data_IF_492000141069
#
_entry.id   IF_492000141069
#
_cell.length_a   1.000
_cell.length_b   1.000
_cell.length_c   1.000
_cell.angle_alpha   90.00
_cell.angle_beta   90.00
_cell.angle_gamma   90.00
#
_symmetry.space_group_name_H-M   'P 1'
#
loop_
_entity.id
_entity.type
_entity.pdbx_description
1 polymer ?
#
# COMPACT_ATOMS: atom_id res chain seq x y z
N UNK A 1 16.38 27.62 38.67
CA UNK A 1 15.89 29.19 38.81
C UNK A 1 14.73 28.87 37.40
N UNK A 2 13.39 29.48 37.60
CA UNK A 2 12.85 29.26 37.19
C UNK A 2 12.55 30.16 36.29
N UNK A 3 12.16 30.17 34.74
CA UNK A 3 11.17 31.05 34.22
C UNK A 3 10.01 30.00 33.15
N UNK A 4 9.25 30.69 32.75
CA UNK A 4 7.92 30.07 32.22
C UNK A 4 8.09 29.93 30.75
N UNK A 5 7.69 28.83 30.14
CA UNK A 5 7.44 28.07 29.11
C UNK A 5 6.21 29.46 27.87
N UNK A 6 6.71 30.03 27.28
CA UNK A 6 5.84 30.62 25.59
C UNK A 6 4.87 29.55 25.06
N UNK A 7 3.64 29.70 25.46
CA UNK A 7 2.76 28.69 24.44
C UNK A 7 3.38 28.98 23.14
N UNK A 8 3.52 27.45 22.52
CA UNK A 8 3.51 26.88 21.39
C UNK A 8 2.36 27.53 20.15
N UNK A 9 3.10 28.91 19.50
CA UNK A 9 2.72 28.73 18.35
C UNK A 9 3.12 28.30 17.11
N UNK A 10 2.81 27.17 16.60
CA UNK A 10 3.32 26.01 15.75
C UNK A 10 3.13 27.06 14.49
N UNK A 11 3.87 27.43 13.67
CA UNK A 11 4.09 27.97 12.67
C UNK A 11 4.10 26.86 11.65
N UNK A 12 2.75 26.85 10.76
CA UNK A 12 2.25 25.98 9.89
C UNK A 12 2.96 26.32 8.80
N UNK A 13 3.84 25.33 8.63
CA UNK A 13 4.40 25.12 7.05
C UNK A 13 3.36 24.05 6.56
N UNK A 14 2.43 24.71 5.62
CA UNK A 14 1.38 23.82 4.97
C UNK A 14 1.78 24.11 3.34
N UNK A 15 2.43 22.39 2.97
CA UNK A 15 2.24 22.21 1.05
C UNK A 15 2.85 20.61 0.86
N UNK A 16 2.04 19.68 0.77
CA UNK A 16 1.57 20.18 -0.80
C UNK A 16 0.07 19.84 -0.90
N UNK A 17 -0.71 20.07 -0.04
CA UNK A 17 -1.97 19.76 -0.26
C UNK A 17 -2.51 21.74 -1.12
N UNK A 18 -1.80 22.96 -1.12
CA UNK A 18 -1.99 23.91 -1.31
C UNK A 18 -1.98 24.22 -2.61
N UNK A 19 -0.99 23.28 -3.65
CA UNK A 19 -0.65 23.80 -4.77
C UNK A 19 -2.35 23.59 -5.98
N UNK A 20 -3.21 22.58 -5.29
CA UNK A 20 -3.87 22.61 -6.25
C UNK A 20 -5.42 23.62 -5.69
N UNK A 21 -5.33 23.88 -4.57
CA UNK A 21 -6.40 25.06 -3.97
C UNK A 21 -5.78 26.36 -4.47
N UNK A 22 -4.75 26.57 -4.48
CA UNK A 22 -4.04 28.17 -3.70
C UNK A 22 -3.88 28.79 -5.44
N UNK A 23 -3.84 27.81 -6.55
CA UNK A 23 -4.32 28.44 -7.59
C UNK A 23 -5.75 28.50 -8.25
N UNK A 24 -6.51 28.06 -7.50
CA UNK A 24 -8.20 28.56 -7.65
C UNK A 24 -8.33 29.98 -6.81
N UNK A 25 -7.58 29.86 -5.94
CA UNK A 25 -8.19 31.32 -4.94
C UNK A 25 -7.57 32.17 -5.74
N UNK A 26 -6.62 32.72 -6.55
CA UNK A 26 -6.02 33.99 -6.59
C UNK A 26 -6.69 34.61 -7.76
N UNK A 27 -8.30 34.41 -8.48
CA UNK A 27 -9.16 35.28 -8.57
C UNK A 27 -10.21 35.26 -7.99
N UNK A 28 -10.93 35.98 -7.42
CA UNK A 28 -12.05 35.95 -7.02
C UNK A 28 -13.18 36.72 -7.93
N UNK A 29 -13.49 35.32 -8.39
CA UNK A 29 -14.98 35.49 -8.94
C UNK A 29 -15.58 34.49 -8.25
N UNK A 30 -16.88 34.42 -8.69
CA UNK A 30 -18.13 33.69 -8.31
C UNK A 30 -17.55 32.14 -8.88
N UNK A 31 -17.20 31.90 -9.51
CA UNK A 31 -16.73 30.54 -10.44
C UNK A 31 -15.89 29.78 -9.11
N UNK A 32 -15.00 30.51 -8.94
CA UNK A 32 -13.93 29.71 -7.57
C UNK A 32 -15.24 29.36 -6.44
N UNK A 33 -15.96 29.63 -6.00
CA UNK A 33 -16.79 29.81 -5.22
C UNK A 33 -18.00 28.06 -5.66
N UNK A 34 -18.50 27.95 -6.31
CA UNK A 34 -18.83 27.18 -7.09
C UNK A 34 -17.88 25.62 -7.19
N UNK A 35 -16.91 25.86 -7.86
CA UNK A 35 -16.02 24.91 -7.86
C UNK A 35 -15.46 24.07 -6.61
N UNK A 36 -15.25 25.02 -5.86
CA UNK A 36 -14.89 24.32 -4.11
C UNK A 36 -16.06 23.92 -3.73
N UNK A 37 -17.29 24.01 -3.85
CA UNK A 37 -18.57 23.13 -3.65
C UNK A 37 -18.35 21.42 -4.28
N UNK A 38 -18.32 22.24 -5.73
CA UNK A 38 -18.49 20.73 -6.43
C UNK A 38 -17.20 19.60 -6.79
N UNK A 39 -15.75 20.24 -6.01
CA UNK A 39 -15.31 19.40 -5.05
C UNK A 39 -14.82 18.98 -3.91
N UNK A 40 -15.69 19.78 -3.31
CA UNK A 40 -16.31 18.69 -1.59
C UNK A 40 -17.63 18.05 -1.94
N UNK A 41 -18.23 18.16 -2.85
CA UNK A 41 -19.25 17.20 -2.75
C UNK A 41 -18.83 16.11 -3.85
N UNK A 42 -17.82 16.34 -4.64
CA UNK A 42 -17.20 15.57 -5.03
C UNK A 42 -16.80 14.56 -4.43
N UNK A 43 -15.64 15.03 -3.39
CA UNK A 43 -14.75 14.36 -2.74
C UNK A 43 -15.49 13.52 -1.70
N UNK A 44 -17.03 14.01 -1.26
CA UNK A 44 -18.01 13.62 -0.09
C UNK A 44 -18.09 12.14 -1.16
N UNK A 45 -18.95 12.08 -2.24
CA UNK A 45 -19.49 11.56 -3.23
C UNK A 45 -18.51 9.77 -3.88
N UNK A 46 -17.18 10.76 -3.33
CA UNK A 46 -15.96 9.92 -3.81
C UNK A 46 -15.04 8.74 -3.00
N UNK A 47 -15.32 9.63 -1.47
CA UNK A 47 -14.92 8.76 -0.13
C UNK A 47 -16.41 7.48 -0.22
N UNK A 48 -17.63 7.78 -0.10
CA UNK A 48 -18.69 7.16 -0.53
C UNK A 48 -18.67 5.95 -1.32
N UNK A 49 -18.27 5.89 -2.67
CA UNK A 49 -18.44 5.34 -3.84
C UNK A 49 -16.80 4.51 -3.83
N UNK A 50 -15.29 4.66 -3.33
CA UNK A 50 -14.32 3.96 -2.73
C UNK A 50 -14.64 3.35 -1.68
N UNK A 51 -14.99 3.73 -1.06
CA UNK A 51 -14.90 3.08 0.43
C UNK A 51 -16.18 2.32 1.29
N UNK A 52 -17.03 2.41 -0.07
CA UNK A 52 -18.24 1.27 0.59
C UNK A 52 -19.08 1.17 1.68
N UNK A 53 -19.21 2.51 2.26
CA UNK A 53 -20.30 2.71 3.32
C UNK A 53 -21.37 3.23 3.80
N UNK A 54 -21.89 3.71 2.97
CA UNK A 54 -23.02 4.74 2.89
C UNK A 54 -24.36 3.63 2.50
N UNK A 55 -24.90 2.86 3.45
CA UNK A 55 -26.30 3.09 3.26
C UNK A 55 -27.51 4.30 3.26
N UNK A 56 -27.61 4.85 1.98
CA UNK A 56 -28.36 6.16 1.86
C UNK A 56 -30.16 5.22 1.92
N UNK A 57 -30.86 5.87 2.76
CA UNK A 57 -32.04 5.92 2.59
C UNK A 57 -32.95 6.18 1.43
N UNK A 58 -33.12 5.45 0.69
CA UNK A 58 -33.72 5.23 -0.66
C UNK A 58 -35.29 5.88 -0.13
N UNK A 59 -35.23 7.27 0.10
CA UNK A 59 -36.77 7.94 0.18
C UNK A 59 -37.53 6.96 -1.03
N UNK A 60 -38.27 6.25 -1.00
CA UNK A 60 -38.98 5.52 -2.56
C UNK A 60 -39.09 6.69 -3.18
N UNK A 61 -38.47 6.47 -4.24
CA UNK A 61 -39.05 7.23 -5.28
C UNK A 61 -38.22 7.97 -6.05
N UNK A 62 -37.39 7.41 -6.99
CA UNK A 62 -36.18 7.37 -7.93
C UNK A 62 -35.54 8.53 -8.40
N UNK A 63 -35.49 9.68 -7.33
CA UNK A 63 -34.33 10.95 -7.37
C UNK A 63 -33.19 10.66 -6.20
N UNK A 64 -31.74 11.19 -6.55
CA UNK A 64 -30.92 11.75 -5.28
C UNK A 64 -31.16 13.29 -5.10
N UNK A 65 -31.44 13.46 -3.88
CA UNK A 65 -31.91 15.32 -3.61
C UNK A 65 -30.45 15.55 -2.70
N UNK A 66 -29.25 16.04 -3.88
CA UNK A 66 -28.30 16.92 -2.86
C UNK A 66 -29.01 18.15 -2.80
N UNK A 67 -28.83 18.10 -1.61
CA UNK A 67 -28.84 19.62 -0.77
C UNK A 67 -27.83 19.92 -0.35
N UNK A 68 -27.95 21.52 -0.98
CA UNK A 68 -26.44 22.26 -1.12
C UNK A 68 -27.35 23.72 -0.19
N UNK A 69 -26.65 23.74 0.89
CA UNK A 69 -26.67 24.82 1.71
C UNK A 69 -25.66 25.85 1.12
N UNK A 70 -26.43 26.65 -0.09
CA UNK A 70 -25.49 28.23 -0.46
C UNK A 70 -25.96 29.08 0.64
N UNK A 71 -24.80 29.38 1.43
CA UNK A 71 -24.50 30.85 2.48
C UNK A 71 -24.30 31.76 1.12
N UNK A 72 -24.92 32.95 0.77
CA UNK A 72 -25.11 34.35 0.09
C UNK A 72 -25.05 35.28 1.09
N UNK A 73 -24.17 35.86 1.18
CA UNK A 73 -23.84 37.24 1.76
C UNK A 73 -24.77 38.03 1.77
N UNK A 74 -26.09 38.15 1.46
CA UNK A 74 -26.76 39.55 1.32
C UNK A 74 -28.35 38.66 1.74
N UNK A 75 -28.41 37.87 2.79
CA UNK A 75 -29.92 37.89 3.39
C UNK A 75 -30.94 37.51 2.55
N UNK A 76 -30.92 36.63 1.61
CA UNK A 76 -31.58 35.96 1.03
C UNK A 76 -31.30 34.36 0.95
N UNK A 77 -31.85 33.12 1.96
CA UNK A 77 -31.44 31.81 1.56
C UNK A 77 -32.72 31.40 0.15
N UNK A 78 -32.25 31.12 -0.31
CA UNK A 78 -32.84 30.12 -1.56
C UNK A 78 -32.47 28.78 -1.85
N UNK A 79 -33.01 27.68 -1.25
CA UNK A 79 -33.04 26.17 -1.25
C UNK A 79 -32.79 25.94 -3.28
N UNK A 80 -32.23 25.55 -3.24
CA UNK A 80 -31.82 25.19 -5.00
C UNK A 80 -31.82 23.41 -4.93
N UNK A 81 -32.56 23.00 -5.03
CA UNK A 81 -33.22 21.35 -4.65
C UNK A 81 -32.63 21.37 -6.48
N UNK A 82 -31.06 20.26 -6.31
CA UNK A 82 -30.71 19.52 -7.91
C UNK A 82 -31.47 17.90 -8.06
N UNK A 83 -32.60 17.87 -8.27
CA UNK A 83 -33.46 16.98 -8.79
C UNK A 83 -32.38 16.08 -10.01
N UNK A 84 -31.71 15.31 -9.88
CA UNK A 84 -30.70 14.67 -10.78
C UNK A 84 -32.06 13.35 -10.97
N UNK A 85 -32.63 13.36 -12.14
CA UNK A 85 -32.92 11.80 -12.74
C UNK A 85 -32.41 11.03 -12.88
N UNK A 86 -32.32 10.22 -11.55
CA UNK A 86 -31.39 8.35 -11.34
C UNK A 86 -32.25 7.80 -12.71
N UNK A 87 -31.59 8.00 -13.70
CA UNK A 87 -32.28 6.58 -14.54
C UNK A 87 -32.56 5.19 -14.18
N UNK A 88 -33.36 4.70 -14.27
CA UNK A 88 -34.09 3.65 -13.86
C UNK A 88 -33.05 2.48 -13.92
N UNK A 89 -32.76 1.98 -13.17
CA UNK A 89 -32.04 0.83 -12.38
C UNK A 89 -31.38 0.15 -13.82
N UNK A 90 -29.91 0.80 -14.23
CA UNK A 90 -29.13 0.08 -15.03
C UNK A 90 -29.05 -1.40 -14.48
N UNK A 91 -29.94 -2.56 -15.58
CA UNK A 91 -30.19 -4.00 -14.79
C UNK A 91 -28.29 -3.97 -15.36
N UNK A 92 -27.44 -4.55 -14.25
CA UNK A 92 -26.07 -4.74 -14.55
C UNK A 92 -25.75 -5.82 -15.26
N UNK A 93 -26.79 -6.53 -15.16
CA UNK A 93 -26.92 -7.79 -16.06
C UNK A 93 -26.15 -7.85 -17.66
N UNK A 94 -26.34 -6.46 -18.17
CA UNK A 94 -26.30 -6.13 -19.52
C UNK A 94 -25.27 -5.19 -19.90
N UNK A 95 -24.68 -4.33 -18.78
CA UNK A 95 -23.64 -3.45 -19.11
C UNK A 95 -21.79 -4.80 -19.11
N UNK A 96 -21.36 -4.74 -20.42
CA UNK A 96 -20.09 -5.47 -20.16
C UNK A 96 -20.31 -6.83 -20.74
N UNK A 97 -21.44 -7.02 -20.84
CA UNK A 97 -21.41 -8.56 -21.94
C UNK A 97 -21.69 -8.21 -23.51
N UNK A 98 -20.74 -7.31 -23.93
CA UNK A 98 -20.64 -7.53 -25.76
C UNK A 98 -20.45 -9.05 -25.87
N UNK A 99 -20.70 -9.25 -26.81
CA UNK A 99 -20.34 -10.72 -27.75
C UNK A 99 -18.82 -9.65 -28.28
N UNK A 100 -17.76 -10.59 -27.53
CA UNK A 100 -16.06 -10.28 -28.20
C UNK A 100 -15.95 -9.49 -29.79
N UNK A 101 -17.07 -9.93 -31.02
CA UNK A 101 -17.34 -9.64 -32.69
C UNK A 101 -17.63 -7.89 -32.26
N UNK A 102 -18.18 -7.24 -31.32
CA UNK A 102 -18.89 -6.19 -31.06
C UNK A 102 -18.44 -4.92 -30.43
N UNK A 103 -17.59 -5.33 -30.03
CA UNK A 103 -16.55 -4.59 -28.74
C UNK A 103 -16.04 -2.86 -29.84
N UNK A 104 -15.84 -2.17 -29.70
CA UNK A 104 -15.24 -0.82 -30.53
C UNK A 104 -14.01 -1.25 -30.06
N UNK A 105 -13.32 -1.39 -31.68
CA UNK A 105 -11.90 -1.94 -32.04
C UNK A 105 -10.87 -0.55 -32.19
N UNK A 106 -10.19 -0.71 -30.48
CA UNK A 106 -9.24 -0.03 -29.98
C UNK A 106 -8.51 0.43 -30.84
N UNK A 107 -7.86 1.37 -30.86
CA UNK A 107 -6.45 1.56 -31.91
C UNK A 107 -5.54 0.63 -31.50
N UNK A 108 -4.60 0.17 -33.04
CA UNK A 108 -3.55 -0.85 -32.85
C UNK A 108 -2.79 -0.52 -31.34
N UNK A 109 -2.47 -1.63 -30.64
CA UNK A 109 -1.35 -2.27 -29.00
C UNK A 109 -0.37 -1.37 -29.63
N UNK A 110 0.17 -0.70 -28.49
CA UNK A 110 1.19 -0.02 -28.66
C UNK A 110 2.27 -1.20 -27.62
N UNK A 111 3.11 -1.86 -28.52
CA UNK A 111 4.36 -2.21 -28.10
C UNK A 111 5.43 -2.02 -27.69
N UNK A 112 6.30 -2.69 -26.90
CA UNK A 112 7.53 -1.92 -26.20
C UNK A 112 8.82 -1.65 -27.52
N UNK A 113 8.72 -2.30 -28.24
CA UNK A 113 9.47 -1.79 -29.65
C UNK A 113 9.20 -0.70 -30.00
N UNK A 114 7.87 -0.01 -30.37
CA UNK A 114 7.45 1.04 -30.83
C UNK A 114 7.18 1.80 -29.79
N UNK A 115 6.89 1.61 -28.60
CA UNK A 115 7.36 2.74 -27.74
C UNK A 115 8.31 3.62 -27.70
N UNK A 116 8.43 5.15 -27.21
CA UNK A 116 9.28 5.86 -27.02
C UNK A 116 9.17 7.25 -26.25
N UNK A 117 9.88 7.63 -25.78
CA UNK A 117 9.48 8.83 -24.69
C UNK A 117 10.50 10.25 -25.74
N UNK A 118 9.31 11.16 -26.49
CA UNK A 118 9.51 12.24 -27.09
C UNK A 118 9.24 13.60 -25.47
N UNK A 119 10.37 14.11 -24.63
CA UNK A 119 10.13 14.63 -23.43
C UNK A 119 9.09 14.00 -23.25
N UNK A 120 8.08 14.72 -22.64
CA UNK A 120 7.39 14.61 -21.46
C UNK A 120 6.24 12.94 -22.11
N UNK A 121 6.34 13.07 -22.99
CA UNK A 121 5.23 12.21 -24.53
C UNK A 121 5.80 10.78 -24.28
N UNK A 122 4.83 9.81 -24.30
CA UNK A 122 4.95 8.50 -25.13
C UNK A 122 4.54 8.94 -26.50
N UNK A 123 5.31 8.26 -27.45
CA UNK A 123 4.98 8.33 -28.52
C UNK A 123 5.07 6.86 -29.43
N UNK A 124 4.28 6.15 -30.49
CA UNK A 124 4.57 5.13 -31.05
C UNK A 124 5.59 5.20 -32.07
N UNK A 125 6.06 4.18 -33.01
CA UNK A 125 6.52 3.98 -34.02
C UNK A 125 6.51 5.15 -35.35
N UNK A 126 4.92 5.64 -35.23
CA UNK A 126 4.04 6.62 -35.97
C UNK A 126 4.80 7.91 -35.70
N UNK A 127 4.70 8.29 -34.46
CA UNK A 127 5.60 9.35 -33.94
C UNK A 127 4.35 9.77 -33.05
N UNK A 128 2.32 9.13 -33.41
CA UNK A 128 1.39 9.62 -32.93
C UNK A 128 1.74 9.73 -31.08
N UNK A 129 1.30 10.45 -30.89
CA UNK A 129 1.36 10.90 -29.07
C UNK A 129 0.59 10.00 -28.46
N UNK A 130 0.56 9.08 -27.26
CA UNK A 130 -0.17 8.15 -26.53
C UNK A 130 -0.29 8.55 -25.38
N UNK A 131 -1.47 8.50 -25.13
CA UNK A 131 -2.55 8.25 -23.77
C UNK A 131 -3.26 7.14 -22.83
N UNK A 132 -2.24 6.34 -22.72
CA UNK A 132 -1.78 5.45 -21.46
C UNK A 132 -3.38 5.29 -21.02
N UNK A 133 -4.51 4.64 -20.98
CA UNK A 133 -5.64 4.42 -19.61
C UNK A 133 -6.03 3.20 -19.70
N UNK A 134 -5.80 2.96 -18.03
CA UNK A 134 -5.85 1.60 -18.01
C UNK A 134 -6.68 1.61 -16.51
N UNK A 135 -6.12 0.26 -15.87
CA UNK A 135 -6.46 -0.05 -14.47
C UNK A 135 -4.99 -0.49 -13.70
N UNK A 136 -5.13 -0.63 -12.63
CA UNK A 136 -4.25 -1.75 -12.07
C UNK A 136 -5.22 -3.29 -11.85
N UNK A 137 -4.36 -4.36 -12.09
CA UNK A 137 -5.05 -5.13 -12.31
C UNK A 137 -3.99 -6.52 -11.41
N UNK A 138 -4.35 -7.06 -10.19
CA UNK A 138 -5.38 -6.30 -9.03
C UNK A 138 -4.77 -6.62 -7.79
N UNK A 139 -5.41 -5.67 -7.20
CA UNK A 139 -5.70 -6.26 -5.31
C UNK A 139 -5.55 -7.23 -4.83
N UNK A 140 -5.89 -8.48 -5.82
CA UNK A 140 -6.39 -10.52 -5.72
C UNK A 140 -4.81 -10.44 -5.99
N UNK A 141 -4.21 -10.09 -6.54
CA UNK A 141 -2.66 -10.12 -6.53
C UNK A 141 -1.71 -10.04 -5.06
N UNK A 142 -2.47 -9.51 -4.37
CA UNK A 142 -1.43 -9.26 -2.85
C UNK A 142 -1.70 -10.14 -1.94
N UNK A 143 -2.37 -11.34 -2.06
CA UNK A 143 -2.25 -12.81 -0.90
C UNK A 143 -2.77 -13.96 -2.17
N UNK A 144 -1.96 -14.85 -1.35
CA UNK A 144 -1.71 -16.47 -1.83
C UNK A 144 -3.33 -17.07 -2.12
N UNK A 145 -3.45 -17.76 -3.04
CA UNK A 145 -4.22 -18.81 -2.96
C UNK A 145 -4.93 -19.63 -2.62
N UNK A 146 -3.49 -20.10 -2.53
CA UNK A 146 -3.17 -22.05 -1.25
C UNK A 146 -2.01 -21.25 -0.29
N UNK A 147 -2.20 -21.51 0.67
CA UNK A 147 -3.48 -21.66 1.65
C UNK A 147 -4.93 -20.39 1.32
N UNK A 148 -5.97 -20.13 1.60
CA UNK A 148 -6.39 -18.62 0.78
C UNK A 148 -5.87 -17.78 1.95
N UNK A 149 -5.13 -16.73 1.35
CA UNK A 149 -4.58 -15.37 1.98
C UNK A 149 -5.25 -14.76 3.01
N UNK A 150 -6.76 -14.61 2.66
CA UNK A 150 -7.68 -13.59 3.22
C UNK A 150 -7.27 -13.41 4.39
N UNK A 151 -7.12 -12.23 4.86
CA UNK A 151 -6.18 -11.86 6.10
C UNK A 151 -7.61 -11.88 6.87
N UNK A 152 -8.95 -11.73 7.14
CA UNK A 152 -9.98 -12.21 8.16
C UNK A 152 -10.23 -13.63 8.25
N UNK A 153 -9.52 -14.38 7.97
CA UNK A 153 -9.25 -16.13 8.26
C UNK A 153 -8.04 -16.33 9.71
N UNK A 154 -8.78 -16.99 10.26
CA UNK A 154 -7.71 -17.25 11.24
C UNK A 154 -7.75 -18.62 11.62
N UNK A 155 -7.57 -19.43 10.47
CA UNK A 155 -7.32 -21.31 10.67
C UNK A 155 -6.32 -21.61 10.85
N UNK A 156 -4.97 -20.48 11.31
CA UNK A 156 -3.48 -20.77 11.30
C UNK A 156 -2.56 -20.64 10.81
N UNK A 157 -3.13 -20.87 9.35
CA UNK A 157 -2.12 -21.61 8.11
C UNK A 157 -1.29 -20.29 8.18
N UNK A 158 -1.85 -19.14 8.60
CA UNK A 158 -1.23 -17.42 7.94
C UNK A 158 0.11 -18.09 8.82
N UNK A 159 0.68 -18.69 9.99
CA UNK A 159 1.93 -18.87 10.67
C UNK A 159 2.50 -20.53 10.53
N UNK A 160 1.81 -21.00 10.03
CA UNK A 160 2.49 -22.50 9.61
C UNK A 160 2.42 -22.52 7.95
N UNK A 161 1.93 -22.07 7.13
CA UNK A 161 2.41 -22.02 6.22
C UNK A 161 2.81 -20.92 5.48
N UNK A 162 4.34 -20.33 5.98
CA UNK A 162 5.09 -19.33 5.33
C UNK A 162 6.09 -19.23 4.52
N UNK A 163 6.00 -20.73 3.79
CA UNK A 163 7.17 -21.32 2.11
C UNK A 163 6.57 -21.93 1.45
N UNK A 164 5.32 -22.21 1.85
CA UNK A 164 4.44 -23.28 1.38
C UNK A 164 2.94 -22.80 0.53
N UNK A 165 3.10 -21.86 -0.05
CA UNK A 165 2.14 -21.19 -0.55
C UNK A 165 2.43 -20.79 -2.23
N UNK A 166 0.81 -20.49 -2.42
CA UNK A 166 0.93 -20.76 -4.27
C UNK A 166 0.11 -19.32 -4.07
N UNK A 167 0.79 -18.41 -5.56
CA UNK A 167 -0.08 -17.32 -5.89
C UNK A 167 -0.49 -17.62 -7.23
N UNK A 168 -0.51 -18.36 -7.80
CA UNK A 168 -1.14 -19.37 -9.12
C UNK A 168 -2.31 -18.74 -9.15
N UNK A 169 -3.12 -18.28 -10.31
CA UNK A 169 -4.96 -18.31 -10.13
C UNK A 169 -5.04 -16.41 -9.23
N UNK A 170 -3.93 -15.92 -9.26
CA UNK A 170 -4.14 -14.68 -8.84
C UNK A 170 -3.37 -13.73 -10.09
N UNK A 171 -4.24 -12.55 -10.57
CA UNK A 171 -5.73 -11.77 -10.14
C UNK A 171 -6.54 -12.50 -10.12
N UNK A 172 -7.41 -13.57 -11.46
CA UNK A 172 -7.90 -14.73 -10.86
C UNK A 172 -7.47 -15.79 -11.91
N UNK A 173 -8.61 -16.61 -11.81
CA UNK A 173 -7.93 -18.03 -12.27
C UNK A 173 -7.62 -18.30 -13.98
N UNK A 174 -6.85 -18.90 -14.68
CA UNK A 174 -6.77 -18.33 -15.86
C UNK A 174 -7.55 -18.73 -16.91
N UNK A 175 -8.55 -19.44 -16.28
CA UNK A 175 -10.18 -20.08 -17.53
C UNK A 175 -10.99 -18.65 -17.34
N UNK A 176 -10.97 -17.96 -16.31
CA UNK A 176 -11.77 -16.50 -16.18
C UNK A 176 -10.63 -15.24 -17.37
N UNK A 177 -9.71 -15.33 -17.28
CA UNK A 177 -8.69 -14.48 -18.09
C UNK A 177 -9.44 -13.79 -18.98
N UNK A 178 -10.61 -14.26 -19.86
CA UNK A 178 -10.82 -13.65 -21.08
C UNK A 178 -11.85 -13.38 -21.10
N UNK A 179 -12.88 -13.88 -19.84
CA UNK A 179 -14.08 -12.82 -19.25
C UNK A 179 -13.57 -11.40 -19.02
N UNK A 180 -12.32 -11.37 -17.86
CA UNK A 180 -12.05 -10.11 -16.88
C UNK A 180 -11.37 -9.56 -18.19
N UNK A 181 -10.72 -10.00 -19.46
CA UNK A 181 -9.77 -8.71 -20.15
C UNK A 181 -10.97 -8.43 -21.13
N UNK A 182 -11.80 -9.65 -21.49
CA UNK A 182 -13.06 -8.34 -22.49
C UNK A 182 -13.78 -7.66 -21.89
N UNK A 183 -13.79 -7.33 -20.14
CA UNK A 183 -14.78 -6.46 -19.99
C UNK A 183 -14.14 -5.09 -20.24
N UNK A 184 -12.23 -5.16 -19.64
CA UNK A 184 -11.44 -4.19 -19.80
C UNK A 184 -11.56 -3.56 -20.95
N UNK A 185 -11.33 -4.10 -22.02
CA UNK A 185 -11.60 -3.95 -23.51
C UNK A 185 -12.97 -3.45 -23.73
N UNK A 186 -14.01 -3.72 -23.37
CA UNK A 186 -15.40 -3.67 -23.60
C UNK A 186 -15.39 -1.99 -22.52
N UNK A 187 -14.69 -1.45 -22.00
CA UNK A 187 -14.64 -0.06 -21.67
C UNK A 187 -13.59 0.68 -22.41
N UNK A 188 -12.95 0.23 -23.07
CA UNK A 188 -12.24 1.24 -24.04
C UNK A 188 -10.73 0.87 -23.22
N UNK A 189 -10.27 -0.15 -22.59
CA UNK A 189 -9.18 0.57 -21.43
C UNK A 189 -8.19 -0.36 -22.38
N UNK A 190 -7.11 -0.12 -22.54
CA UNK A 190 -5.92 -0.44 -23.52
C UNK A 190 -4.51 -1.00 -22.32
N UNK A 191 -4.37 -0.54 -21.37
CA UNK A 191 -3.44 -0.26 -20.59
C UNK A 191 -3.68 -0.96 -19.33
N UNK A 192 -2.90 -2.12 -18.73
CA UNK A 192 -3.08 -2.14 -17.28
C UNK A 192 -1.15 -2.15 -16.60
N UNK A 193 -1.50 -2.24 -15.23
CA UNK A 193 -0.53 -1.95 -14.61
C UNK A 193 -0.55 -3.60 -13.35
N UNK A 194 -0.02 -4.45 -14.51
CA UNK A 194 -0.17 -5.82 -13.43
C UNK A 194 0.70 -6.11 -12.61
N UNK A 195 -0.18 -6.40 -11.60
CA UNK A 195 0.42 -6.52 -9.74
C UNK A 195 1.57 -7.45 -9.44
N UNK A 196 1.86 -7.53 -9.22
CA UNK A 196 2.99 -8.88 -8.80
C UNK A 196 3.65 -8.99 -7.48
N UNK A 197 3.31 -9.68 -6.65
CA UNK A 197 4.27 -9.12 -5.57
C UNK A 197 6.00 -10.14 -5.32
N UNK A 198 7.02 -9.41 -4.41
CA UNK A 198 8.21 -10.80 -4.11
C UNK A 198 7.87 -11.92 -4.11
N UNK A 199 6.97 -12.13 -2.80
CA UNK A 199 6.63 -13.26 -2.57
C UNK A 199 5.91 -14.23 -3.10
N UNK A 200 5.37 -13.78 -4.33
CA UNK A 200 4.99 -14.49 -5.54
C UNK A 200 5.66 -15.02 -6.32
N UNK A 201 7.20 -14.14 -6.31
CA UNK A 201 8.12 -15.07 -6.90
C UNK A 201 8.93 -15.91 -6.12
N UNK A 202 9.39 -15.33 -4.71
CA UNK A 202 10.21 -16.20 -4.11
C UNK A 202 10.02 -16.30 -2.93
N UNK A 203 8.42 -17.07 -2.43
CA UNK A 203 8.06 -17.23 -1.30
C UNK A 203 9.07 -18.63 -0.51
N UNK A 204 9.27 -19.35 -1.07
CA UNK A 204 10.08 -20.75 -0.53
C UNK A 204 11.20 -20.58 0.37
N UNK A 205 11.72 -19.69 -0.09
CA UNK A 205 13.43 -19.17 0.43
C UNK A 205 14.38 -18.31 -0.58
N UNK A 206 15.52 -17.59 -0.27
CA UNK A 206 16.18 -16.76 -1.27
C UNK A 206 16.94 -17.85 -1.96
N UNK A 207 16.70 -17.11 -3.37
CA UNK A 207 17.11 -17.47 -4.96
C UNK A 207 16.26 -19.03 -5.05
N UNK A 208 15.26 -19.35 -4.27
CA UNK A 208 13.98 -20.51 -4.76
C UNK A 208 12.87 -19.87 -5.40
N UNK A 209 12.74 -19.80 -6.54
CA UNK A 209 11.83 -19.17 -7.35
C UNK A 209 10.30 -19.87 -7.68
N UNK A 210 9.30 -19.50 -7.72
CA UNK A 210 8.21 -20.34 -7.85
C UNK A 210 8.10 -20.38 -9.43
N UNK A 211 8.47 -21.59 -10.32
CA UNK A 211 8.49 -21.21 -11.54
C UNK A 211 7.33 -21.49 -11.99
N UNK A 212 6.05 -22.09 -11.43
CA UNK A 212 4.87 -22.47 -11.27
C UNK A 212 4.06 -20.85 -11.55
N UNK A 213 4.21 -20.30 -10.40
CA UNK A 213 3.72 -18.81 -10.54
C UNK A 213 4.11 -18.30 -12.07
N UNK A 214 5.54 -18.59 -11.86
CA UNK A 214 6.43 -17.67 -13.23
C UNK A 214 5.43 -17.96 -14.89
N UNK A 215 5.24 -19.08 -14.79
CA UNK A 215 4.36 -19.75 -15.90
C UNK A 215 2.75 -19.25 -15.73
N UNK A 216 2.59 -19.41 -15.00
CA UNK A 216 1.07 -18.76 -14.96
C UNK A 216 0.84 -17.56 -14.75
N UNK A 217 2.10 -16.65 -14.94
CA UNK A 217 2.35 -14.85 -14.87
C UNK A 217 2.12 -15.15 -16.66
N UNK A 218 3.07 -15.71 -17.13
CA UNK A 218 2.87 -15.43 -18.45
C UNK A 218 2.18 -16.11 -19.51
N UNK A 219 1.25 -16.45 -19.03
CA UNK A 219 0.02 -16.93 -19.48
C UNK A 219 -0.90 -15.76 -19.34
N UNK A 220 -1.35 -14.92 -18.20
CA UNK A 220 -1.68 -14.23 -17.99
C UNK A 220 -1.25 -12.97 -18.88
N UNK A 221 0.07 -12.78 -19.10
CA UNK A 221 0.40 -11.82 -20.02
C UNK A 221 0.04 -11.80 -21.51
N UNK A 222 0.02 -13.11 -21.98
CA UNK A 222 -0.41 -13.51 -23.31
C UNK A 222 -1.52 -13.14 -23.34
N UNK A 223 -3.06 -13.88 -22.32
CA UNK A 223 -3.96 -13.53 -22.77
C UNK A 223 -4.79 -11.92 -22.65
N UNK A 224 -3.88 -11.02 -22.07
CA UNK A 224 -3.33 -9.56 -22.18
C UNK A 224 -3.11 -9.17 -23.98
N UNK A 225 -2.45 -9.82 -23.97
CA UNK A 225 -1.71 -9.66 -25.47
C UNK A 225 -2.72 -10.21 -26.49
N UNK A 226 -3.54 -11.24 -26.13
CA UNK A 226 -4.75 -11.98 -27.19
C UNK A 226 -5.90 -10.65 -27.38
N UNK A 227 -6.26 -9.77 -25.66
CA UNK A 227 -7.23 -8.66 -26.05
C UNK A 227 -6.09 -7.53 -26.44
N UNK A 228 -5.50 -7.46 -26.87
CA UNK A 228 -4.98 -6.34 -27.23
C UNK A 228 -4.95 -5.14 -25.97
N UNK A 229 -4.00 -5.61 -25.08
CA UNK A 229 -4.22 -4.98 -23.74
C UNK A 229 -2.67 -5.16 -23.21
N UNK A 230 -2.19 -3.55 -23.34
CA UNK A 230 -0.30 -3.35 -23.19
C UNK A 230 -0.66 -3.80 -21.57
N UNK A 231 1.10 -4.03 -21.06
CA UNK A 231 0.95 -4.27 -19.72
C UNK A 231 2.43 -3.79 -19.23
N UNK A 232 2.56 -3.09 -17.77
CA UNK A 232 3.28 -2.61 -17.17
C UNK A 232 3.47 -3.25 -15.98
N UNK A 233 4.29 -3.97 -15.95
CA UNK A 233 4.90 -5.06 -14.13
C UNK A 233 4.77 -4.12 -13.27
N UNK A 234 4.31 -4.03 -11.88
CA UNK A 234 4.26 -3.58 -11.06
C UNK A 234 5.06 -4.38 -9.73
N UNK A 235 6.02 -4.41 -9.61
CA UNK A 235 6.54 -5.10 -8.07
C UNK A 235 5.61 -4.52 -6.92
N UNK A 236 4.95 -5.08 -6.48
CA UNK A 236 3.25 -4.59 -5.69
C UNK A 236 3.95 -4.95 -3.96
N UNK A 237 3.88 -3.75 -3.23
CA UNK A 237 3.79 -4.13 -1.89
C UNK A 237 3.35 -2.60 -1.35
N UNK A 238 2.54 -3.75 -0.22
CA UNK A 238 1.65 -2.45 1.05
C UNK A 238 2.52 -2.78 2.30
N UNK A 239 3.12 -2.10 2.98
CA UNK A 239 4.09 -1.93 4.70
C UNK A 239 4.75 -3.29 4.31
N UNK A 240 5.58 -3.57 3.45
CA UNK A 240 6.48 -4.02 3.05
C UNK A 240 5.97 -6.02 2.88
N UNK A 241 5.44 -6.71 3.48
CA UNK A 241 5.22 -8.14 3.99
C UNK A 241 3.64 -8.46 4.77
N UNK A 242 3.11 -9.20 4.32
CA UNK A 242 1.88 -9.98 5.00
C UNK A 242 1.78 -10.05 6.66
N UNK A 243 3.28 -10.36 7.20
CA UNK A 243 3.54 -10.37 8.67
C UNK A 243 3.40 -8.54 9.33
N UNK A 244 3.71 -7.63 8.45
CA UNK A 244 3.63 -6.38 8.71
C UNK A 244 1.99 -5.51 8.84
N UNK A 245 1.10 -6.51 8.41
CA UNK A 245 0.36 -6.19 7.97
C UNK A 245 -0.81 -5.92 6.73
N UNK A 246 0.37 -6.08 5.58
CA UNK A 246 0.00 -5.94 4.22
C UNK A 246 0.51 -7.05 3.16
N UNK A 247 1.50 -6.20 2.24
CA UNK A 247 1.94 -7.55 1.16
C UNK A 247 3.44 -7.27 0.60
N UNK A 248 3.80 -8.10 -0.11
CA UNK A 248 4.88 -7.62 -0.81
C UNK A 248 6.41 -8.69 -0.64
N UNK A 249 6.85 -8.71 -0.06
CA UNK A 249 8.46 -9.59 0.73
C UNK A 249 7.83 -10.84 1.19
N UNK A 250 8.71 -11.54 0.97
CA UNK A 250 8.06 -12.96 1.59
C UNK A 250 8.69 -12.90 3.00
N UNK A 251 7.95 -13.77 3.73
CA UNK A 251 8.23 -14.54 5.54
C UNK A 251 10.02 -14.14 5.61
N UNK A 252 10.52 -15.21 4.28
CA UNK A 252 12.23 -15.19 5.19
C UNK A 252 13.00 -14.16 5.04
N UNK A 253 12.58 -12.44 4.75
CA UNK A 253 12.91 -11.59 4.76
C UNK A 253 13.26 -10.83 6.01
N UNK A 254 11.74 -11.14 7.07
CA UNK A 254 12.06 -10.96 8.01
C UNK A 254 12.63 -11.81 9.17
N UNK A 255 12.80 -13.02 8.72
CA UNK A 255 13.03 -13.88 9.69
C UNK A 255 15.33 -13.76 8.81
N UNK A 256 15.39 -13.58 8.07
CA UNK A 256 16.50 -13.58 8.18
C UNK A 256 17.21 -12.01 8.95
N UNK A 257 16.70 -11.17 8.76
CA UNK A 257 16.76 -9.65 10.31
C UNK A 257 16.54 -10.16 11.62
N UNK A 258 15.85 -11.49 11.81
CA UNK A 258 15.93 -12.17 13.12
C UNK A 258 14.56 -11.75 13.72
N UNK A 259 13.71 -11.68 13.31
CA UNK A 259 12.31 -11.53 13.25
C UNK A 259 11.56 -13.01 13.76
N UNK A 260 11.19 -12.56 14.95
CA UNK A 260 9.79 -14.44 14.66
C UNK A 260 8.47 -13.79 14.80
N UNK A 261 8.26 -14.29 13.05
CA UNK A 261 6.81 -13.79 12.66
C UNK A 261 5.64 -13.56 13.33
N UNK A 262 5.48 -14.84 14.38
CA UNK A 262 4.45 -15.23 14.97
C UNK A 262 4.21 -14.44 16.33
N UNK A 263 5.23 -13.41 16.93
CA UNK A 263 5.61 -12.75 17.57
C UNK A 263 5.37 -10.95 17.30
N UNK A 264 5.50 -10.90 16.02
CA UNK A 264 5.40 -9.48 15.59
C UNK A 264 4.32 -8.76 15.74
N UNK A 265 2.74 -8.86 15.39
CA UNK A 265 1.87 -8.54 16.10
C UNK A 265 1.53 -8.27 17.55
N UNK A 266 2.09 -9.53 18.46
CA UNK A 266 1.89 -9.38 19.88
C UNK A 266 2.83 -8.65 20.28
N UNK A 267 3.89 -8.11 19.81
CA UNK A 267 4.71 -7.32 20.71
C UNK A 267 4.47 -5.90 20.36
N UNK A 268 3.62 -5.60 19.32
CA UNK A 268 3.23 -4.01 19.05
C UNK A 268 4.08 -3.77 17.88
N UNK A 269 4.72 -4.70 17.28
CA UNK A 269 6.05 -4.60 16.15
C UNK A 269 5.12 -3.86 14.63
N UNK A 270 3.75 -5.11 14.67
CA UNK A 270 2.93 -4.41 13.57
C UNK A 270 1.32 -5.05 14.31
N UNK A 271 0.27 -4.19 13.13
CA UNK A 271 -1.32 -4.42 13.41
C UNK A 271 -1.37 -5.36 12.35
N UNK A 272 -1.88 -6.75 12.46
CA UNK A 272 -2.31 -7.83 11.32
C UNK A 272 -3.82 -8.03 11.55
N UNK A 273 -4.54 -8.23 10.87
CA UNK A 273 -5.87 -8.87 11.24
C UNK A 273 -6.29 -10.36 11.29
N UNK A 274 -5.36 -11.21 10.93
CA UNK A 274 -5.33 -12.13 11.34
C UNK A 274 -4.86 -12.62 12.85
N UNK A 275 -4.35 -11.49 13.71
CA UNK A 275 -4.04 -11.36 14.78
C UNK A 275 -5.45 -10.34 15.64
N UNK A 276 -5.49 -9.46 14.95
CA UNK A 276 -6.31 -8.28 15.88
C UNK A 276 -7.96 -9.09 15.48
N UNK A 277 -8.16 -9.68 14.34
CA UNK A 277 -9.63 -9.95 14.59
C UNK A 277 -10.76 -9.25 14.13
N UNK A 278 -11.84 -9.83 13.82
CA UNK A 278 -12.97 -9.05 13.66
C UNK A 278 -13.96 -7.82 15.17
N UNK A 279 -13.95 -6.79 14.75
CA UNK A 279 -14.07 -6.19 13.55
C UNK A 279 -12.44 -5.43 13.54
N UNK A 280 -12.13 -5.53 12.31
CA UNK A 280 -10.51 -4.84 12.23
C UNK A 280 -11.23 -3.00 11.66
N UNK A 281 -10.03 -2.72 12.10
CA UNK A 281 -10.14 -0.88 12.42
C UNK A 281 -10.14 -0.88 10.76
N UNK A 282 -10.89 0.18 10.15
CA UNK A 282 -10.71 1.07 8.98
C UNK A 282 -9.43 1.61 8.69
N UNK A 283 -8.77 1.25 7.67
CA UNK A 283 -7.81 1.99 7.52
C UNK A 283 -6.56 1.79 8.61
N UNK A 284 -6.24 1.35 9.41
CA UNK A 284 -5.32 1.13 10.44
C UNK A 284 -3.99 0.57 9.70
N UNK A 285 -3.95 -0.15 8.52
CA UNK A 285 -3.05 -0.34 7.90
C UNK A 285 -1.38 0.28 7.68
N UNK A 286 -1.78 1.39 7.43
CA UNK A 286 -1.36 2.81 7.09
C UNK A 286 -0.36 2.82 8.21
N UNK A 287 -0.54 2.59 9.59
CA UNK A 287 0.13 2.79 10.80
C UNK A 287 1.32 1.82 10.33
N UNK A 288 1.08 0.84 10.13
CA UNK A 288 2.42 0.37 10.43
C UNK A 288 3.42 0.12 9.45
N UNK A 289 3.28 1.37 8.74
CA UNK A 289 4.89 2.01 7.81
C UNK A 289 5.96 2.74 8.92
N UNK A 290 4.93 3.07 10.06
CA UNK A 290 6.18 3.26 11.29
C UNK A 290 6.23 2.48 12.58
N UNK A 291 5.63 1.36 12.22
CA UNK A 291 5.98 0.37 13.57
C UNK A 291 7.36 -0.53 13.37
N UNK A 292 7.69 -0.71 13.94
CA UNK A 292 9.16 -1.42 14.35
C UNK A 292 9.54 -2.80 13.09
N UNK A 293 8.65 -3.13 12.74
CA UNK A 293 8.78 -4.34 11.62
C UNK A 293 8.80 -3.88 10.41
N UNK A 294 7.95 -3.18 9.74
CA UNK A 294 8.11 -2.48 8.42
C UNK A 294 8.86 -1.37 8.51
N UNK A 295 9.12 -0.45 9.24
CA UNK A 295 9.90 0.93 9.43
C UNK A 295 11.21 0.21 9.38
N UNK A 296 11.93 -1.02 9.67
CA UNK A 296 13.34 -1.73 10.18
C UNK A 296 13.09 -2.07 8.85
N UNK A 297 12.33 -3.00 8.07
CA UNK A 297 12.56 -3.32 6.84
C UNK A 297 13.28 -2.43 5.73
N UNK A 298 12.47 -1.50 5.63
CA UNK A 298 13.03 -0.47 4.97
C UNK A 298 13.95 0.45 4.99
N UNK A 299 14.49 0.62 6.40
CA UNK A 299 15.67 1.20 6.44
C UNK A 299 16.60 -0.04 6.10
N UNK A 300 16.49 -0.89 6.09
CA UNK A 300 17.76 -2.02 6.31
C UNK A 300 17.68 -2.14 4.67
N UNK A 301 16.38 -2.12 3.93
CA UNK A 301 16.86 -1.67 2.07
C UNK A 301 17.41 -0.66 1.91
N UNK A 302 17.31 -0.12 1.87
CA UNK A 302 17.65 1.59 1.71
C UNK A 302 18.99 1.81 2.35
N UNK A 303 19.24 1.65 3.06
CA UNK A 303 20.27 2.27 4.07
C UNK A 303 20.97 1.51 5.50
N UNK A 304 20.83 0.10 5.22
CA UNK A 304 21.65 -0.93 6.45
C UNK A 304 22.63 -0.91 6.40
N UNK A 305 23.52 -0.37 5.23
CA UNK A 305 25.22 -0.58 5.27
C UNK A 305 25.41 0.85 5.69
N UNK A 306 25.15 1.71 6.26
CA UNK A 306 25.10 3.26 6.85
C UNK A 306 24.30 3.08 8.50
N UNK A 307 23.44 3.06 8.08
CA UNK A 307 22.10 3.32 9.81
C UNK A 307 22.61 1.85 10.22
N UNK A 308 22.23 0.38 9.68
CA UNK A 308 22.76 -0.56 10.69
C UNK A 308 23.50 -1.87 10.52
N UNK A 309 25.02 -1.07 10.26
CA UNK A 309 26.32 -1.90 9.61
C UNK A 309 26.76 -3.12 9.94
N UNK A 310 26.08 -3.46 11.60
CA UNK A 310 26.45 -4.79 12.58
C UNK A 310 25.06 -5.70 12.13
N UNK A 311 24.59 -5.36 11.69
CA UNK A 311 22.88 -6.28 11.53
C UNK A 311 23.49 -7.42 9.73
N UNK A 312 24.33 -8.39 10.05
CA UNK A 312 24.43 -8.89 8.87
C UNK A 312 23.98 -10.36 8.54
N UNK A 313 23.51 -11.11 7.72
CA UNK A 313 22.24 -12.06 7.30
C UNK A 313 23.75 -13.26 6.55
N UNK A 314 23.81 -14.21 7.04
CA UNK A 314 23.61 -15.45 5.96
C UNK A 314 22.88 -15.53 4.63
N UNK A 315 24.01 -15.73 3.87
CA UNK A 315 23.27 -15.66 2.64
C UNK A 315 23.31 -17.08 2.02
N UNK A 316 22.55 -18.08 2.27
CA UNK A 316 22.90 -19.35 1.49
C UNK A 316 23.44 -19.51 -0.32
N UNK A 317 23.25 -18.54 -0.66
CA UNK A 317 23.33 -18.64 -2.12
C UNK A 317 25.19 -18.83 -1.99
N UNK A 318 25.80 -17.75 -1.07
CA UNK A 318 27.02 -17.15 -1.07
C UNK A 318 27.65 -18.10 -0.06
N UNK A 319 27.60 -18.81 1.04
CA UNK A 319 27.91 -19.63 1.96
C UNK A 319 28.45 -18.52 3.15
N UNK A 320 28.28 -17.15 3.03
CA UNK A 320 28.81 -16.16 3.80
C UNK A 320 27.90 -15.16 4.40
N UNK A 321 28.26 -14.10 5.21
CA UNK A 321 27.64 -13.55 6.06
C UNK A 321 27.55 -12.10 5.14
N UNK A 322 27.17 -11.49 4.27
CA UNK A 322 26.46 -10.22 4.14
C UNK A 322 26.09 -9.19 4.97
N UNK A 323 25.29 -8.07 4.57
CA UNK A 323 25.10 -7.06 4.85
C UNK A 323 23.72 -7.12 4.64
N UNK A 324 22.62 -6.85 6.00
CA UNK A 324 21.10 -6.88 5.59
C UNK A 324 20.66 -6.37 4.25
N UNK A 325 20.95 -5.18 3.86
CA UNK A 325 21.04 -4.46 2.75
C UNK A 325 21.43 -4.54 1.75
N UNK A 326 22.80 -5.51 1.10
CA UNK A 326 22.83 -6.52 -0.22
C UNK A 326 22.30 -7.45 -0.20
N UNK A 327 21.62 -8.38 1.06
CA UNK A 327 21.13 -9.65 1.24
C UNK A 327 19.66 -9.14 0.40
N UNK A 328 19.28 -8.34 0.60
CA UNK A 328 17.34 -7.87 0.55
C UNK A 328 17.47 -7.11 -0.85
N UNK A 329 18.89 -6.53 -0.89
CA UNK A 329 18.28 -5.53 -2.65
C UNK A 329 19.08 -6.91 -3.21
N UNK A 330 20.01 -7.77 -2.98
CA UNK A 330 20.23 -9.07 -4.13
C UNK A 330 19.31 -9.31 -4.69
N UNK A 331 18.91 -10.27 -3.89
CA UNK A 331 17.32 -11.32 -3.78
C UNK A 331 16.43 -11.09 -4.53
N UNK A 332 15.58 -9.35 -4.05
CA UNK A 332 14.54 -8.94 -4.45
C UNK A 332 15.18 -8.54 -6.25
N UNK A 333 16.05 -8.06 -6.77
CA UNK A 333 16.43 -7.25 -7.71
C UNK A 333 17.02 -8.79 -8.77
N UNK A 334 17.13 -10.00 -8.28
CA UNK A 334 17.12 -11.09 -8.37
C UNK A 334 16.18 -11.67 -8.71
N UNK A 335 14.77 -11.46 -8.38
CA UNK A 335 13.34 -12.12 -8.15
C UNK A 335 13.03 -11.60 -9.39
N UNK A 336 13.32 -9.67 -9.27
CA UNK A 336 12.45 -9.04 -10.80
C UNK A 336 13.50 -9.28 -11.73
N UNK A 337 14.75 -10.07 -11.72
CA UNK A 337 15.48 -10.12 -12.88
C UNK A 337 14.80 -11.31 -13.60
N UNK A 338 14.12 -12.08 -12.60
CA UNK A 338 14.01 -13.64 -13.31
C UNK A 338 12.37 -13.25 -13.45
N UNK A 339 11.22 -12.43 -13.46
CA UNK A 339 10.40 -11.75 -13.73
C UNK A 339 10.78 -11.80 -15.21
N UNK A 340 12.11 -10.08 -15.57
CA UNK A 340 11.68 -9.94 -16.97
C UNK A 340 12.13 -10.99 -17.64
N UNK A 341 13.32 -11.99 -17.67
CA UNK A 341 13.62 -13.50 -18.26
C UNK A 341 12.34 -14.07 -18.46
N UNK A 342 11.27 -14.32 -17.83
CA UNK A 342 10.25 -14.89 -18.24
C UNK A 342 9.53 -13.95 -19.47
N UNK A 343 9.05 -12.95 -19.08
CA UNK A 343 8.39 -11.65 -20.49
C UNK A 343 9.51 -11.37 -21.41
N UNK A 344 10.46 -11.60 -21.38
CA UNK A 344 11.21 -11.08 -22.16
C UNK A 344 10.77 -10.97 -23.66
N UNK A 345 10.76 -12.12 -23.99
CA UNK A 345 9.72 -12.32 -25.59
C UNK A 345 8.47 -11.37 -25.80
N UNK A 346 7.84 -10.81 -24.75
CA UNK A 346 6.45 -10.54 -24.86
C UNK A 346 6.81 -9.04 -25.45
N UNK A 347 6.10 -8.81 -26.08
CA UNK A 347 5.85 -7.32 -26.92
C UNK A 347 5.13 -6.50 -26.09
N UNK A 348 3.90 -6.93 -25.72
CA UNK A 348 3.15 -6.28 -25.09
C UNK A 348 3.44 -6.09 -23.77
N UNK A 349 5.00 -6.52 -22.69
CA UNK A 349 4.90 -5.87 -21.50
C UNK A 349 6.16 -4.65 -22.08
N UNK A 350 5.43 -3.60 -21.83
CA UNK A 350 6.34 -1.98 -21.79
C UNK A 350 7.47 -1.19 -20.84
N UNK A 351 7.10 -2.21 -19.83
CA UNK A 351 8.06 -1.15 -18.80
C UNK A 351 7.38 -2.62 -17.44
N UNK A 352 8.41 -2.03 -16.21
CA UNK A 352 8.42 -2.22 -15.19
C UNK A 352 8.35 -1.31 -14.41
N UNK A 353 7.36 -1.63 -12.86
CA UNK A 353 7.66 0.07 -11.72
C UNK A 353 9.08 -0.74 -11.48
N UNK A 354 9.77 0.46 -10.49
CA UNK A 354 10.79 0.03 -9.51
C UNK A 354 10.56 -0.67 -8.66
N UNK A 355 9.71 -0.47 -7.62
CA UNK A 355 8.54 -0.61 -6.62
C UNK A 355 7.41 -0.16 -6.16
N UNK A 356 6.38 -0.47 -5.60
CA UNK A 356 5.37 0.12 -5.29
C UNK A 356 5.48 1.11 -4.17
N UNK A 357 5.27 2.18 -4.48
CA UNK A 357 4.75 3.38 -3.00
C UNK A 357 6.28 3.27 -2.06
N UNK A 358 7.37 2.74 -2.30
CA UNK A 358 8.59 3.32 -1.83
C UNK A 358 8.59 3.90 -0.17
N UNK A 359 8.43 3.23 0.87
CA UNK A 359 8.34 4.04 2.36
C UNK A 359 10.07 4.66 2.37
N UNK A 360 10.40 5.38 3.09
CA UNK A 360 11.73 5.79 3.57
C UNK A 360 11.96 4.95 4.77
N UNK A 361 11.34 4.00 5.62
CA UNK A 361 11.58 3.44 6.23
C UNK A 361 12.14 4.94 7.85
N UNK A 362 13.04 5.01 8.31
CA UNK A 362 13.55 5.74 8.99
C UNK A 362 14.77 6.81 8.41
N UNK A 363 15.04 6.50 7.52
CA UNK A 363 16.23 7.00 6.43
C UNK A 363 15.76 8.53 6.46
N UNK A 364 16.35 9.54 6.68
CA UNK A 364 16.42 11.11 6.42
C UNK A 364 15.64 11.09 7.71
N UNK A 365 15.27 10.89 8.65
CA UNK A 365 14.14 11.50 9.67
C UNK A 365 15.21 12.39 10.49
N UNK A 366 14.20 13.79 10.43
CA UNK A 366 14.98 14.65 10.90
C UNK A 366 14.38 15.16 12.32
N UNK A 367 13.09 14.60 12.43
CA UNK A 367 12.64 14.77 13.94
C UNK A 367 13.28 13.51 14.64
N UNK A 368 12.92 13.86 16.38
CA UNK A 368 13.52 13.57 17.09
C UNK A 368 12.66 11.52 16.96
N UNK A 369 13.60 10.56 17.27
CA UNK A 369 13.14 9.41 17.32
C UNK A 369 11.74 9.18 18.63
N UNK A 370 11.57 10.02 19.13
CA UNK A 370 10.49 10.38 20.09
C UNK A 370 9.41 10.83 19.50
N UNK A 371 9.51 11.46 18.68
CA UNK A 371 8.27 12.26 17.63
C UNK A 371 7.58 11.00 16.64
N UNK A 372 6.48 10.91 16.78
CA UNK A 372 5.58 10.49 15.67
C UNK A 372 5.93 11.02 14.68
N UNK A 373 5.85 10.08 13.53
CA UNK A 373 6.68 10.58 11.64
C UNK A 373 5.29 10.99 10.32
N UNK A 374 4.53 10.41 11.05
CA UNK A 374 3.10 10.29 10.13
C UNK A 374 2.45 11.38 10.31
N UNK A 375 1.36 12.06 9.36
CA UNK A 375 0.41 13.24 9.32
C UNK A 375 -0.83 12.53 9.67
N UNK A 376 -1.48 11.29 9.75
CA UNK A 376 -2.17 10.34 10.12
C UNK A 376 -2.19 9.99 11.53
N UNK A 377 -2.98 10.10 12.42
CA UNK A 377 -3.38 9.57 13.97
C UNK A 377 -4.37 8.50 13.99
N UNK A 378 -4.05 7.29 13.86
CA UNK A 378 -5.30 6.28 14.08
C UNK A 378 -4.36 5.24 14.95
N UNK A 379 -5.37 4.42 15.94
CA UNK A 379 -4.62 3.52 16.54
C UNK A 379 -3.49 3.77 17.50
N UNK A 380 -3.03 3.04 18.04
CA UNK A 380 -2.43 2.64 19.01
C UNK A 380 -0.97 3.78 18.64
N UNK A 381 -0.50 4.72 18.51
CA UNK A 381 0.42 5.66 18.53
C UNK A 381 1.73 5.29 18.96
N UNK A 382 2.69 5.11 18.78
CA UNK A 382 4.01 4.84 18.98
C UNK A 382 5.34 5.70 18.33
N UNK A 383 6.10 6.53 19.11
CA UNK A 383 7.55 6.72 18.32
C UNK A 383 8.58 5.53 17.84
N UNK A 384 9.90 5.60 17.05
CA UNK A 384 10.35 4.60 16.49
C UNK A 384 10.90 4.30 18.35
N UNK A 385 11.42 5.06 18.82
CA UNK A 385 12.16 4.20 19.97
C UNK A 385 10.58 3.61 20.63
N UNK A 386 9.35 4.14 21.05
CA UNK A 386 8.93 3.32 21.56
C UNK A 386 8.58 1.96 21.03
N UNK A 387 8.49 1.94 19.71
CA UNK A 387 8.29 0.97 19.10
C UNK A 387 9.21 0.13 19.17
N UNK A 388 10.27 0.60 19.19
CA UNK A 388 11.63 -0.32 19.17
C UNK A 388 11.64 -0.86 21.03
N UNK A 389 11.23 -0.23 21.94
CA UNK A 389 11.56 -0.80 23.08
C UNK A 389 10.10 -1.98 23.41
N UNK A 390 9.23 -1.73 22.90
CA UNK A 390 7.39 -2.59 22.43
C UNK A 390 8.29 -4.05 21.87
N UNK A 391 8.52 -3.77 20.65
CA UNK A 391 9.50 -4.76 19.60
C UNK A 391 10.46 -5.78 20.46
N UNK A 392 10.96 -5.24 21.57
CA UNK A 392 11.71 -6.04 23.07
C UNK A 392 11.35 -6.58 24.07
N UNK A 393 10.21 -6.59 23.83
CA UNK A 393 9.44 -6.93 25.28
C UNK A 393 9.66 -5.84 26.26
N UNK A 394 8.94 -4.47 25.88
CA UNK A 394 9.19 -3.79 27.15
C UNK A 394 7.55 -3.00 26.76
N UNK A 395 6.58 -3.29 27.80
CA UNK A 395 5.59 -2.81 27.92
C UNK A 395 5.51 -0.81 27.80
N UNK A 396 4.60 -0.45 27.06
CA UNK A 396 4.81 0.57 26.23
C UNK A 396 3.43 1.43 26.57
N UNK A 397 3.17 2.59 26.99
CA UNK A 397 2.37 3.23 27.15
C UNK A 397 1.43 4.49 26.34
N UNK A 398 0.88 4.35 25.33
CA UNK A 398 1.23 4.99 24.06
C UNK A 398 -0.29 5.70 23.99
N UNK A 399 -0.59 6.59 23.35
CA UNK A 399 -1.84 7.32 23.17
C UNK A 399 -2.09 6.27 21.86
N UNK A 400 -3.67 6.80 22.33
CA UNK A 400 -4.84 5.73 21.03
C UNK A 400 -6.06 6.49 20.55
N UNK A 401 -5.95 6.50 19.01
CA UNK A 401 -6.71 7.38 18.16
C UNK A 401 -8.06 6.27 17.67
N UNK A 402 -9.23 6.58 18.30
CA UNK A 402 -10.11 5.78 17.06
C UNK A 402 -10.43 6.13 16.33
N UNK A 403 -10.36 7.42 15.45
CA UNK A 403 -10.71 7.50 14.56
C UNK A 403 -9.51 9.02 14.34
N UNK A 404 -9.38 9.29 12.86
CA UNK A 404 -8.64 10.23 12.36
C UNK A 404 -8.24 11.57 13.62
N UNK A 405 -7.01 11.91 13.93
CA UNK A 405 -6.95 12.86 14.77
C UNK A 405 -7.90 13.06 15.93
N UNK A 406 -8.74 11.78 16.52
CA UNK A 406 -9.83 11.85 17.68
C UNK A 406 -9.18 11.00 18.72
N UNK A 407 -8.26 11.75 19.70
CA UNK A 407 -7.92 11.09 20.60
C UNK A 407 -8.57 10.26 21.41
N UNK A 408 -8.61 8.72 22.05
CA UNK A 408 -9.53 7.80 22.95
C UNK A 408 -9.60 7.82 24.37
N UNK A 409 -8.04 7.15 24.45
CA UNK A 409 -7.27 7.39 25.65
C UNK A 409 -5.55 6.95 25.58
N UNK A 410 -5.42 6.59 26.68
CA UNK A 410 -4.27 5.87 26.68
C UNK A 410 -3.82 4.44 27.33
N UNK A 411 -3.45 3.65 26.68
CA UNK A 411 -3.32 2.47 26.69
C UNK A 411 -2.33 1.70 26.28
N UNK A 412 -1.48 0.05 27.14
CA UNK A 412 -0.44 -0.10 27.11
C UNK A 412 -0.44 -1.30 26.08
N UNK A 413 0.40 -1.09 24.94
CA UNK A 413 1.28 -1.72 24.11
C UNK A 413 2.29 -3.04 25.08
N UNK A 414 2.00 -4.29 24.07
CA UNK A 414 2.84 -5.59 24.51
C UNK A 414 2.78 -5.42 26.30
N UNK A 415 1.69 -5.73 27.20
CA UNK A 415 1.54 -5.95 28.15
C UNK A 415 2.17 -7.37 28.87
N UNK A 416 2.08 -8.35 28.10
CA UNK A 416 2.91 -9.99 27.99
C UNK A 416 4.50 -9.67 27.68
N UNK A 417 5.00 -9.03 27.93
CA UNK A 417 6.63 -8.52 27.16
C UNK A 417 7.04 -9.08 26.46
N UNK A 418 6.51 -9.38 25.52
CA UNK A 418 6.50 -10.00 24.50
C UNK A 418 7.78 -9.66 22.90
N UNK A 419 8.79 -10.10 23.37
CA UNK A 419 9.79 -9.80 21.91
C UNK A 419 9.69 -10.13 21.12
N UNK A 420 9.65 -9.86 19.80
CA UNK A 420 9.26 -10.07 18.58
C UNK A 420 10.57 -10.52 17.84
N UNK A 421 11.48 -10.91 18.41
CA UNK A 421 12.88 -11.63 18.19
C UNK A 421 13.17 -13.10 18.50
N UNK A 422 13.55 -13.16 17.25
CA UNK A 422 13.63 -15.19 17.43
C UNK A 422 15.00 -15.28 18.80
N UNK A 423 14.40 -16.43 19.13
CA UNK A 423 15.41 -16.67 20.28
C UNK A 423 16.82 -16.71 19.41
N UNK A 424 18.14 -16.28 20.36
CA UNK A 424 19.20 -15.60 20.93
C UNK A 424 19.33 -14.56 19.78
N UNK A 425 18.14 -13.86 19.05
CA UNK A 425 18.79 -12.59 18.56
C UNK A 425 18.14 -11.37 19.33
N UNK A 426 18.16 -10.10 19.32
CA UNK A 426 18.17 -8.94 19.69
C UNK A 426 17.80 -7.79 18.50
N UNK A 427 17.14 -6.85 19.27
CA UNK A 427 17.01 -6.06 18.25
C UNK A 427 17.96 -4.92 17.43
N UNK A 428 17.32 -5.25 16.54
CA UNK A 428 18.49 -4.43 15.25
C UNK A 428 18.95 -3.33 15.55
N UNK A 429 18.39 -2.20 16.02
CA UNK A 429 18.84 -0.94 16.46
C UNK A 429 19.24 -1.07 17.53
N UNK A 430 19.59 -1.93 18.59
CA UNK A 430 20.59 -2.14 19.98
C UNK A 430 20.99 -2.59 19.72
N UNK A 431 21.48 -3.47 18.85
CA UNK A 431 22.71 -4.35 18.67
C UNK A 431 23.64 -3.17 17.62
N UNK A 432 23.07 -1.90 17.06
CA UNK A 432 23.54 -0.67 16.16
C UNK A 432 24.36 0.13 17.15
N UNK A 433 24.14 -0.26 18.36
CA UNK A 433 23.86 0.94 19.51
C UNK A 433 23.22 2.38 19.44
N UNK A 434 21.97 2.12 18.89
CA UNK A 434 20.83 3.25 18.77
C UNK A 434 20.40 3.51 20.26
N UNK A 435 19.96 2.09 20.68
CA UNK A 435 19.62 2.38 21.90
C UNK A 435 20.30 1.59 23.10
N UNK A 436 19.80 1.66 24.46
CA UNK A 436 20.45 0.52 24.97
C UNK A 436 19.52 0.59 26.53
N UNK A 437 19.41 -0.70 27.23
CA UNK A 437 18.42 -1.01 28.49
C UNK A 437 19.50 -0.02 29.80
N UNK A 438 20.73 0.75 29.65
CA UNK A 438 21.38 0.89 30.46
C UNK A 438 21.10 2.81 30.85
N UNK A 439 20.89 2.93 31.59
CA UNK A 439 20.45 4.13 32.00
C UNK A 439 19.24 4.52 32.19
N UNK A 440 18.26 4.26 33.01
CA UNK A 440 17.15 4.82 34.14
C UNK A 440 16.54 5.84 33.75
N UNK A 441 15.82 5.82 32.26
CA UNK A 441 15.29 6.73 31.35
C UNK A 441 13.82 6.56 31.64
N UNK A 442 13.42 5.74 32.68
CA UNK A 442 11.52 5.87 32.71
C UNK A 442 11.31 5.85 34.20
N UNK A 443 12.34 6.50 34.95
CA UNK A 443 11.73 6.76 36.34
C UNK A 443 10.61 8.40 35.94
N UNK A 444 9.76 8.33 35.79
CA UNK A 444 8.97 9.65 35.93
C UNK A 444 9.40 10.86 37.12
N UNK A 445 9.76 12.14 36.34
CA UNK A 445 9.68 12.78 37.40
C UNK A 445 11.08 13.42 36.94
N UNK A 446 12.03 13.66 36.55
CA UNK A 446 12.94 14.50 36.30
C UNK A 446 12.87 16.15 34.64
#
# INVERSE_FOLDING_TARGET
PLLPRPPRRMGWVLAPVQWCLGSVLRRTTIEGSLSAVVLLCGGLVFSSAYWGGADFPALGGGALVLQVLGVAVLGLGGYIGLVLPLRPKLVLGSYGRWGLTEAPRAPEQSLRGDLRCRGRWFVDGEGRTLLLRGLNLSGACKLPTDPDGATYRSDGSFFTRTRDVSFVGRPFPLEEADEHLSRIRSWGLTFVRLLITWEAVEHAGPGQYDEEYLAYLLAVVRKCADHGITVFIDPHQDVWSRWTGGDGAPAWTLEAVGFALNKIDRAGAAVTHQVHGDPFPKMIWGLNYQRLACATMFTLFWAGDDLAPATRVLDPALGEEVSAQEFLQGHFIAAMRRVAQVVAGEKNVVGFDSLNEPSPGWVGRRASLTDWGMPFLQGHILSPVESMFAGSGHPVYCDVYSEPFVFSRRDLVNPDGVSCWQEGKDCVWKANGVWDEGVDCWQEGK
#
